data_IF_395506457536
#
_entry.id   IF_395506457536
#
_cell.length_a   1.000
_cell.length_b   1.000
_cell.length_c   1.000
_cell.angle_alpha   90.00
_cell.angle_beta   90.00
_cell.angle_gamma   90.00
#
_symmetry.space_group_name_H-M   'P 1'
#
loop_
_entity.id
_entity.type
_entity.pdbx_description
1 polymer ?
#
# COMPACT_ATOMS: atom_id res chain seq x y z
N UNK A 1 -10.90 6.03 -2.04
CA UNK A 1 -10.52 5.28 -0.79
C UNK A 1 -9.48 5.42 -0.11
N UNK A 2 -8.06 4.54 -0.80
CA UNK A 2 -6.92 4.64 0.03
C UNK A 2 -6.44 6.02 0.42
N UNK A 3 -6.48 7.12 -0.30
CA UNK A 3 -6.11 8.77 0.05
C UNK A 3 -6.90 9.21 1.36
N UNK A 4 -7.50 8.75 1.87
CA UNK A 4 -8.56 9.21 2.77
C UNK A 4 -8.57 8.30 4.29
N UNK A 5 -8.26 6.57 3.91
CA UNK A 5 -7.45 5.86 4.96
C UNK A 5 -5.72 6.71 5.38
N UNK A 6 -5.37 7.13 3.87
CA UNK A 6 -3.84 7.29 4.71
C UNK A 6 -4.35 8.86 5.67
N UNK A 7 -5.05 9.37 5.04
CA UNK A 7 -5.22 10.48 6.28
C UNK A 7 -5.47 10.23 7.65
N UNK A 8 -6.67 9.77 7.69
CA UNK A 8 -7.23 9.20 8.94
C UNK A 8 -5.94 8.48 9.72
N UNK A 9 -4.95 8.14 8.86
CA UNK A 9 -3.64 7.47 10.10
C UNK A 9 -3.15 8.58 10.11
N UNK A 10 -2.84 9.48 9.34
CA UNK A 10 -1.88 10.50 10.08
C UNK A 10 -0.82 10.33 9.04
N UNK A 11 -0.99 9.93 7.95
CA UNK A 11 0.27 9.50 6.86
C UNK A 11 0.03 10.15 5.75
N UNK A 12 0.87 11.53 5.37
CA UNK A 12 0.68 11.37 3.65
C UNK A 12 1.43 10.55 2.73
N UNK A 13 -0.06 10.44 1.87
CA UNK A 13 0.90 9.45 0.93
C UNK A 13 1.80 10.09 -0.24
N UNK A 14 2.76 9.34 -0.68
CA UNK A 14 3.98 9.91 -1.74
C UNK A 14 3.43 8.97 -2.79
N UNK A 15 3.12 9.25 -3.65
CA UNK A 15 2.45 8.97 -5.44
C UNK A 15 3.53 8.53 -6.14
N UNK A 16 3.74 7.63 -6.09
CA UNK A 16 5.25 7.41 -6.92
C UNK A 16 4.93 6.23 -8.18
N UNK A 17 5.46 6.08 -9.57
CA UNK A 17 5.05 5.15 -10.43
C UNK A 17 5.79 4.00 -10.05
N UNK A 18 5.12 3.11 -10.58
CA UNK A 18 5.84 1.33 -10.57
C UNK A 18 6.90 1.37 -11.98
N UNK A 19 8.22 1.59 -11.65
CA UNK A 19 8.43 0.99 -12.67
C UNK A 19 8.44 -0.53 -13.41
N UNK A 20 7.18 -1.31 -13.96
CA UNK A 20 7.38 -2.54 -14.16
C UNK A 20 5.93 -3.11 -13.84
N UNK A 21 5.57 -4.37 -13.68
CA UNK A 21 4.39 -5.23 -13.32
C UNK A 21 4.27 -5.30 -12.14
N UNK A 22 2.59 -5.17 -12.26
CA UNK A 22 2.02 -6.04 -10.78
C UNK A 22 0.63 -6.68 -10.85
N UNK A 23 0.07 -7.30 -10.35
CA UNK A 23 -0.64 -8.57 -10.12
C UNK A 23 -1.94 -7.27 -10.06
N UNK A 24 -1.62 -5.94 -9.69
CA UNK A 24 -2.94 -4.70 -9.30
C UNK A 24 -2.73 -4.53 -10.81
N UNK A 25 -1.78 -4.36 -11.53
CA UNK A 25 -1.79 -3.68 -12.73
C UNK A 25 -2.47 -4.49 -13.81
N UNK A 26 -2.36 -5.95 -13.68
CA UNK A 26 -3.26 -6.78 -14.63
C UNK A 26 -4.87 -7.15 -14.03
N UNK A 27 -4.80 -6.82 -12.41
CA UNK A 27 -6.35 -7.30 -12.26
C UNK A 27 -7.31 -5.74 -12.52
N UNK A 28 -6.42 -4.43 -12.88
CA UNK A 28 -7.09 -3.43 -13.05
C UNK A 28 -7.13 -3.11 -14.79
N UNK A 29 -6.88 -3.87 -15.43
CA UNK A 29 -6.86 -4.52 -16.86
C UNK A 29 -7.94 -5.35 -17.23
N UNK A 30 -7.89 -6.15 -15.93
CA UNK A 30 -9.53 -7.03 -16.22
C UNK A 30 -11.06 -6.50 -15.37
N UNK A 31 -10.57 -5.41 -15.11
CA UNK A 31 -11.82 -4.48 -14.47
C UNK A 31 -12.01 -4.65 -12.86
N UNK A 32 -11.03 -4.68 -12.48
CA UNK A 32 -10.49 -4.77 -10.81
C UNK A 32 -9.89 -3.15 -10.54
N UNK A 33 -9.78 -2.47 -10.72
CA UNK A 33 -8.88 -1.53 -9.96
C UNK A 33 -8.26 -1.56 -8.86
N UNK A 34 -7.27 -1.93 -8.80
CA UNK A 34 -6.36 -2.43 -7.66
C UNK A 34 -4.97 -1.60 -7.61
N UNK A 35 -5.17 -0.43 -6.86
CA UNK A 35 -3.53 0.22 -6.42
C UNK A 35 -2.87 -0.49 -5.71
N UNK A 36 -1.24 -0.06 -5.10
CA UNK A 36 -0.16 -0.50 -4.03
C UNK A 36 -0.75 0.20 -3.45
N UNK A 37 -0.21 -0.38 -2.33
CA UNK A 37 0.04 0.30 -0.74
C UNK A 37 1.04 -0.63 -0.32
N UNK A 38 2.08 0.90 0.35
CA UNK A 38 3.54 0.23 1.17
C UNK A 38 3.27 -1.20 2.26
N UNK A 39 4.65 -1.97 2.36
CA UNK A 39 4.91 -2.81 3.36
C UNK A 39 5.71 -2.07 4.85
N UNK A 40 6.41 -1.56 4.35
CA UNK A 40 7.38 -0.86 5.62
C UNK A 40 8.64 -1.32 4.50
N UNK A 41 8.62 -2.11 3.75
CA UNK A 41 9.73 -3.08 3.62
C UNK A 41 11.21 -2.22 2.53
N UNK A 42 11.91 -2.61 2.49
CA UNK A 42 13.34 -1.82 2.01
C UNK A 42 13.86 -2.88 1.05
N UNK A 43 15.04 -2.47 0.01
CA UNK A 43 15.72 -2.89 -0.85
C UNK A 43 15.01 -4.50 -1.20
N UNK A 44 14.16 -4.80 -1.57
CA UNK A 44 13.81 -6.24 -1.97
C UNK A 44 14.36 -7.11 -2.66
N UNK A 45 14.47 -8.43 -2.76
CA UNK A 45 15.68 -9.01 -3.77
C UNK A 45 17.14 -9.11 -3.77
N UNK A 46 17.22 -9.09 -2.09
CA UNK A 46 18.67 -9.03 -2.25
C UNK A 46 19.21 -8.88 -0.35
N UNK A 47 20.88 -9.10 -0.53
CA UNK A 47 21.00 -9.58 0.66
C UNK A 47 20.45 -8.46 1.90
N UNK A 48 20.59 -7.05 1.66
CA UNK A 48 20.43 -6.22 2.44
C UNK A 48 19.13 -5.71 2.74
N UNK A 49 17.84 -6.75 2.54
CA UNK A 49 16.16 -6.65 2.37
C UNK A 49 15.68 -6.28 3.48
N UNK A 50 15.33 -5.67 4.06
CA UNK A 50 14.69 -5.36 5.35
C UNK A 50 13.43 -4.73 5.95
N UNK A 51 12.88 -4.49 7.21
CA UNK A 51 11.69 -4.21 7.13
C UNK A 51 11.84 -3.11 8.30
N UNK A 52 11.03 -2.10 8.64
CA UNK A 52 10.83 -1.32 9.36
C UNK A 52 9.38 -1.76 10.72
N UNK A 53 9.51 -1.55 11.84
CA UNK A 53 8.49 -2.43 12.61
C UNK A 53 7.50 -1.48 12.69
N UNK A 54 8.04 -0.27 12.51
CA UNK A 54 7.02 0.95 13.08
C UNK A 54 6.31 1.28 11.76
N UNK A 55 7.09 1.02 10.44
CA UNK A 55 6.31 1.06 8.91
C UNK A 55 5.10 0.07 8.83
N UNK A 56 5.63 -1.15 9.04
CA UNK A 56 4.83 -2.42 9.04
C UNK A 56 3.56 -1.79 9.44
N UNK A 57 3.65 -1.49 11.15
CA UNK A 57 2.18 -1.58 11.72
C UNK A 57 1.43 -0.02 11.25
N UNK A 58 2.09 1.47 10.72
CA UNK A 58 1.46 2.08 10.31
C UNK A 58 0.44 0.99 8.83
N UNK A 59 0.96 0.02 7.67
CA UNK A 59 0.57 -0.21 6.61
C UNK A 59 -0.32 -1.51 6.95
N UNK A 60 -0.61 -1.62 8.60
CA UNK A 60 -1.70 -2.51 9.10
C UNK A 60 -2.55 -1.57 9.37
N UNK A 61 -2.41 -0.57 10.19
CA UNK A 61 -3.32 0.65 10.29
C UNK A 61 -4.00 1.15 8.95
N UNK A 62 -3.39 1.17 8.28
CA UNK A 62 -4.15 1.70 6.69
C UNK A 62 -4.79 0.47 6.14
N UNK A 63 -4.55 -0.37 6.49
CA UNK A 63 -5.43 -1.48 5.83
C UNK A 63 -6.61 -1.89 6.92
N UNK A 64 -6.46 -1.74 7.71
CA UNK A 64 -7.48 -1.53 8.75
C UNK A 64 -8.84 -0.33 8.35
N UNK A 65 -7.82 1.11 8.41
CA UNK A 65 -8.72 2.00 7.84
C UNK A 65 -9.82 1.36 6.65
N UNK A 66 -8.76 0.76 5.35
CA UNK A 66 -9.34 0.47 4.25
C UNK A 66 -10.72 -0.36 4.45
N UNK A 67 -10.33 -1.05 4.96
CA UNK A 67 -11.46 -2.19 4.76
C UNK A 67 -12.74 -1.28 6.16
N UNK A 68 -12.59 -0.47 6.76
CA UNK A 68 -13.99 0.32 7.71
C UNK A 68 -14.55 1.55 6.49
N UNK A 69 -13.97 2.01 6.04
CA UNK A 69 -14.29 2.75 4.95
C UNK A 69 -14.93 2.37 3.71
N UNK A 70 -14.28 0.67 3.40
CA UNK A 70 -15.25 0.31 2.67
C UNK A 70 -16.53 -0.53 2.64
N UNK A 71 -16.62 -0.79 3.69
CA UNK A 71 -17.77 -1.45 4.67
C UNK A 71 -18.98 -0.58 4.71
N UNK A 72 -18.86 1.04 4.88
CA UNK A 72 -19.61 1.78 4.82
C UNK A 72 -20.32 2.10 3.91
#
# INVERSE_FOLDING_TARGET
LAKKAFANVGVTPVLEPIRGGTDGARLSFMGLPCPNIFTGGYNCHGKYEFAVVNHMLLATKIVIELSQLAAK
#
